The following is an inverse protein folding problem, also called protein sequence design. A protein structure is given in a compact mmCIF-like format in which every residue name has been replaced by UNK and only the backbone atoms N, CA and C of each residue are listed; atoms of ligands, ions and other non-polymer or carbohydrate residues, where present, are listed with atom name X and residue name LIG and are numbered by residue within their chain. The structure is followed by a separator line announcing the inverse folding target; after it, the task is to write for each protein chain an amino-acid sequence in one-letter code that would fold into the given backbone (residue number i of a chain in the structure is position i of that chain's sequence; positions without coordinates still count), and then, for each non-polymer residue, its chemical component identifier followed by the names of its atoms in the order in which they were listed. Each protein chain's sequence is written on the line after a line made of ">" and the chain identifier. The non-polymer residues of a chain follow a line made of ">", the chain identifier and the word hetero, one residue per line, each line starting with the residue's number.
data_IF_070264875482
#
_entry.id   IF_070264875482
#
_cell.length_a   1.000
_cell.length_b   1.000
_cell.length_c   1.000
_cell.angle_alpha   90.00
_cell.angle_beta   90.00
_cell.angle_gamma   90.00
#
_symmetry.space_group_name_H-M   'P 1'
#
loop_
_entity.id
_entity.type
_entity.pdbx_description
1 polymer ?
#
# COMPACT_ATOMS: atom_id res chain seq x y z
N UNK A 1 -56.00 -43.59 -9.16
CA UNK A 1 -55.98 -42.30 -8.37
C UNK A 1 -55.80 -42.10 -7.31
N UNK A 2 -54.78 -41.68 -7.06
CA UNK A 2 -53.77 -40.83 -6.02
C UNK A 2 -52.91 -39.55 -6.10
N UNK A 3 -53.41 -38.52 -5.69
CA UNK A 3 -53.45 -37.18 -6.50
C UNK A 3 -52.03 -37.02 -5.32
N UNK A 4 -51.04 -36.21 -6.48
CA UNK A 4 -49.89 -35.33 -5.65
C UNK A 4 -50.58 -34.11 -5.47
N UNK A 5 -50.57 -33.67 -4.41
CA UNK A 5 -51.01 -31.99 -4.09
C UNK A 5 -49.93 -31.35 -4.43
N UNK A 6 -49.93 -30.27 -5.49
CA UNK A 6 -48.58 -29.12 -5.49
C UNK A 6 -49.02 -28.38 -4.43
N UNK A 7 -47.80 -28.27 -3.77
CA UNK A 7 -47.76 -26.78 -2.84
C UNK A 7 -47.23 -25.48 -3.68
N UNK A 8 -48.09 -24.68 -3.27
CA UNK A 8 -48.01 -22.93 -3.74
C UNK A 8 -46.35 -22.59 -3.73
N UNK A 9 -46.65 -21.73 -5.00
CA UNK A 9 -45.01 -21.38 -5.34
C UNK A 9 -44.84 -20.46 -4.63
N UNK A 10 -44.41 -19.79 -3.34
CA UNK A 10 -44.10 -18.29 -2.56
C UNK A 10 -43.45 -17.71 -3.50
N UNK A 11 -43.69 -16.02 -3.86
CA UNK A 11 -43.14 -15.05 -4.83
C UNK A 11 -41.80 -14.32 -4.05
N UNK A 12 -40.76 -14.84 -4.97
CA UNK A 12 -39.50 -13.98 -4.77
C UNK A 12 -39.53 -13.04 -4.36
N UNK A 13 -39.00 -12.77 -3.04
CA UNK A 13 -38.80 -12.02 -2.42
C UNK A 13 -38.34 -10.76 -3.07
N UNK A 14 -38.65 -9.25 -3.35
CA UNK A 14 -37.66 -8.07 -3.55
C UNK A 14 -36.71 -7.87 -2.95
N UNK A 15 -35.80 -7.85 -4.21
CA UNK A 15 -33.90 -7.60 -3.77
C UNK A 15 -34.16 -5.77 -3.06
N UNK A 16 -33.88 -6.24 -1.84
CA UNK A 16 -33.49 -4.54 -0.87
C UNK A 16 -32.66 -4.31 -1.49
N UNK A 17 -32.58 -2.86 -1.94
CA UNK A 17 -31.72 -1.64 -2.49
C UNK A 17 -30.57 -1.91 -1.06
N UNK A 18 -29.72 -1.86 -1.33
CA UNK A 18 -28.03 -1.53 -0.87
C UNK A 18 -28.30 -0.22 -0.09
N UNK A 19 -28.23 0.21 0.67
CA UNK A 19 -28.46 1.33 1.17
C UNK A 19 -26.88 1.51 1.45
N UNK A 20 -26.30 2.17 1.32
CA UNK A 20 -24.57 2.46 1.52
C UNK A 20 -24.51 3.73 2.87
N UNK A 21 -24.07 2.80 3.55
CA UNK A 21 -23.79 3.27 5.41
C UNK A 21 -23.33 4.89 5.10
N UNK A 22 -24.21 6.38 6.23
CA UNK A 22 -23.83 7.55 6.34
C UNK A 22 -22.43 7.87 5.76
N UNK A 23 -21.40 8.23 5.00
CA UNK A 23 -20.23 9.10 4.98
C UNK A 23 -20.65 10.27 5.65
N UNK A 24 -19.84 10.15 6.92
CA UNK A 24 -19.90 11.36 7.23
C UNK A 24 -19.17 12.37 6.93
N UNK A 25 -19.46 13.48 7.82
CA UNK A 25 -18.94 15.31 6.98
C UNK A 25 -17.55 15.25 6.56
N UNK A 26 -17.08 15.15 5.27
CA UNK A 26 -15.81 15.52 5.19
C UNK A 26 -14.69 16.64 5.85
N UNK A 27 -14.26 16.56 6.34
CA UNK A 27 -13.36 17.51 7.06
C UNK A 27 -12.95 18.77 6.14
N UNK A 28 -13.22 19.71 6.18
CA UNK A 28 -13.21 20.88 5.17
C UNK A 28 -11.56 21.47 5.42
N UNK A 29 -10.74 20.78 4.36
CA UNK A 29 -10.02 22.00 3.99
C UNK A 29 -9.82 21.92 2.35
N UNK A 30 -9.89 22.76 1.08
CA UNK A 30 -9.26 22.56 0.21
C UNK A 30 -10.43 22.44 -1.16
N UNK A 31 -10.00 22.77 -2.25
CA UNK A 31 -11.38 22.77 -3.81
C UNK A 31 -11.03 21.21 -3.83
N UNK A 32 -11.82 20.10 -3.82
CA UNK A 32 -11.69 18.71 -4.24
C UNK A 32 -11.21 18.68 -5.59
N UNK A 33 -9.87 18.32 -5.76
CA UNK A 33 -9.71 17.77 -7.00
C UNK A 33 -10.22 16.56 -7.58
N UNK A 34 -10.55 17.00 -9.17
CA UNK A 34 -11.35 15.42 -9.29
C UNK A 34 -9.97 14.53 -9.20
N UNK A 35 -10.35 12.83 -8.47
CA UNK A 35 -9.75 11.86 -8.85
C UNK A 35 -9.72 11.09 -10.38
N UNK A 36 -8.32 10.32 -10.28
CA UNK A 36 -8.12 9.88 -11.03
C UNK A 36 -9.55 9.92 -12.11
N UNK A 37 -9.34 9.98 -13.70
CA UNK A 37 -10.13 9.56 -14.56
C UNK A 37 -9.78 8.84 -16.17
N UNK A 38 -10.49 8.30 -16.34
CA UNK A 38 -9.77 6.94 -17.41
C UNK A 38 -9.31 7.67 -18.55
N UNK A 39 -9.88 9.18 -18.76
CA UNK A 39 -9.33 10.39 -20.29
C UNK A 39 -7.42 10.65 -19.38
N UNK A 40 -7.48 9.91 -17.85
CA UNK A 40 -5.99 10.83 -17.84
C UNK A 40 -4.97 9.35 -17.87
N UNK A 41 -5.80 8.37 -18.10
CA UNK A 41 -5.12 6.70 -18.13
C UNK A 41 -4.49 6.44 -19.67
N UNK A 42 -3.64 5.49 -19.71
CA UNK A 42 -3.41 4.89 -20.76
C UNK A 42 -3.33 3.18 -20.34
N UNK A 43 -3.09 1.95 -21.36
CA UNK A 43 -2.75 0.57 -21.07
C UNK A 43 -1.72 0.12 -20.81
N UNK A 44 -1.30 0.29 -19.41
CA UNK A 44 -0.14 -0.12 -18.77
C UNK A 44 -0.07 -1.68 -18.92
N UNK A 45 -0.67 -2.64 -18.56
CA UNK A 45 -0.52 -4.08 -19.08
C UNK A 45 -2.00 -4.63 -19.27
N UNK A 46 -1.20 -5.53 -20.32
CA UNK A 46 -2.14 -6.83 -20.84
C UNK A 46 -1.05 -8.12 -20.01
N UNK A 47 -2.77 -8.60 -20.11
CA UNK A 47 -2.33 -10.16 -19.43
C UNK A 47 -3.13 -11.04 -20.60
N UNK A 48 -2.25 -12.22 -20.89
CA UNK A 48 -2.68 -12.83 -21.85
C UNK A 48 -2.78 -14.10 -21.94
N UNK A 49 -3.39 -15.12 -22.37
CA UNK A 49 -3.89 -16.45 -22.26
C UNK A 49 -3.30 -17.21 -23.85
N UNK A 50 -2.88 -18.23 -23.66
CA UNK A 50 -2.56 -18.42 -25.06
C UNK A 50 -1.98 -17.35 -26.32
N UNK A 51 -1.59 -16.32 -25.89
CA UNK A 51 -1.26 -15.17 -26.70
C UNK A 51 -2.08 -14.20 -27.27
N UNK A 52 -3.72 -14.80 -26.67
CA UNK A 52 -4.59 -13.52 -26.59
C UNK A 52 -4.64 -12.77 -25.58
N UNK A 53 -5.33 -11.72 -25.81
CA UNK A 53 -5.56 -10.79 -24.72
C UNK A 53 -6.72 -10.85 -23.69
N UNK A 54 -6.68 -11.47 -22.58
CA UNK A 54 -7.29 -11.62 -21.78
C UNK A 54 -8.19 -10.23 -20.70
N UNK A 55 -6.99 -9.92 -20.73
CA UNK A 55 -7.28 -8.48 -19.72
C UNK A 55 -6.27 -7.49 -20.05
N UNK A 56 -6.77 -6.55 -19.77
CA UNK A 56 -6.17 -4.71 -19.93
C UNK A 56 -6.10 -4.10 -18.74
N UNK A 57 -5.26 -3.66 -17.98
CA UNK A 57 -4.79 -2.56 -16.72
C UNK A 57 -4.28 -1.49 -17.75
N UNK A 58 -5.82 -0.50 -17.42
CA UNK A 58 -5.68 0.96 -17.60
C UNK A 58 -4.80 1.63 -16.51
N UNK A 59 -4.10 2.82 -16.51
CA UNK A 59 -3.73 3.73 -15.21
C UNK A 59 -2.69 4.57 -15.92
N UNK A 60 -2.09 5.07 -14.66
CA UNK A 60 -0.72 6.45 -14.80
C UNK A 60 0.61 5.73 -14.15
N UNK A 61 1.01 5.65 -14.97
CA UNK A 61 3.04 5.85 -14.60
C UNK A 61 3.81 7.11 -14.36
N UNK A 62 4.71 7.61 -13.84
CA UNK A 62 5.85 8.36 -14.15
C UNK A 62 6.89 8.09 -13.11
N UNK A 63 7.90 8.14 -14.00
CA UNK A 63 9.44 7.53 -13.30
C UNK A 63 10.53 9.01 -13.15
N UNK A 64 11.12 9.05 -11.97
CA UNK A 64 11.62 10.79 -11.78
C UNK A 64 13.16 10.10 -12.06
N UNK A 65 13.64 10.68 -12.51
CA UNK A 65 15.67 10.74 -12.36
C UNK A 65 15.78 11.02 -10.86
N UNK A 66 16.88 10.62 -10.32
CA UNK A 66 17.23 11.39 -9.04
C UNK A 66 17.69 12.78 -8.77
N UNK A 67 17.78 13.67 -9.92
CA UNK A 67 16.99 15.14 -9.51
C UNK A 67 15.41 15.65 -9.75
N UNK A 68 14.72 15.05 -9.78
CA UNK A 68 13.27 14.86 -9.73
C UNK A 68 12.75 15.42 -10.67
N UNK A 69 13.70 14.88 -12.14
CA UNK A 69 12.75 15.41 -13.38
C UNK A 69 12.22 14.39 -13.63
N UNK A 70 11.05 14.73 -15.22
CA UNK A 70 10.32 13.35 -15.25
C UNK A 70 11.04 12.29 -16.16
N UNK A 71 11.26 11.66 -16.26
CA UNK A 71 12.33 10.59 -17.59
C UNK A 71 11.06 10.30 -18.11
N UNK A 72 10.19 9.89 -17.81
CA UNK A 72 9.23 8.73 -18.67
C UNK A 72 7.33 8.94 -17.31
N UNK A 73 6.87 9.15 -18.62
CA UNK A 73 4.85 9.55 -18.22
C UNK A 73 4.20 8.80 -19.05
N UNK A 74 3.11 7.73 -18.21
CA UNK A 74 2.33 7.01 -18.99
C UNK A 74 0.90 7.23 -19.00
N UNK A 75 -0.08 8.00 -19.49
CA UNK A 75 -1.02 8.91 -18.88
C UNK A 75 -0.62 10.18 -18.74
N UNK A 76 -1.47 10.39 -17.44
CA UNK A 76 -1.34 12.12 -16.68
C UNK A 76 -0.26 11.43 -15.37
N UNK A 77 0.78 12.08 -15.08
CA UNK A 77 0.97 12.20 -13.78
C UNK A 77 0.98 12.84 -13.12
N UNK A 78 0.10 14.19 -13.44
CA UNK A 78 -0.24 15.29 -12.61
C UNK A 78 -2.03 14.75 -11.76
N UNK A 79 -2.25 13.42 -12.24
CA UNK A 79 -3.86 13.08 -11.95
C UNK A 79 -3.79 12.58 -10.52
N UNK A 80 -4.54 13.28 -9.84
CA UNK A 80 -4.77 13.21 -8.01
C UNK A 80 -5.33 11.93 -7.55
N UNK A 81 -4.37 11.31 -6.91
CA UNK A 81 -5.19 9.95 -6.41
C UNK A 81 -4.86 9.73 -4.80
N UNK A 82 -5.67 9.17 -4.35
CA UNK A 82 -5.47 8.22 -2.55
C UNK A 82 -4.19 7.81 -3.11
N UNK A 83 -2.84 8.11 -2.43
CA UNK A 83 -2.04 6.96 -2.82
C UNK A 83 -2.12 5.49 -0.91
N UNK A 84 -3.17 5.80 -0.36
CA UNK A 84 -3.27 5.23 0.56
C UNK A 84 -1.93 4.44 1.38
N UNK A 85 -2.07 3.68 1.77
CA UNK A 85 -1.37 3.09 2.61
C UNK A 85 0.57 3.14 1.75
N UNK A 86 0.37 3.45 0.63
CA UNK A 86 1.71 3.97 0.30
C UNK A 86 2.29 5.26 1.17
N UNK A 87 1.93 6.01 1.92
CA UNK A 87 2.05 6.97 2.46
C UNK A 87 2.54 6.69 3.91
N UNK A 88 2.57 5.49 4.89
CA UNK A 88 3.15 4.87 5.50
C UNK A 88 4.24 5.15 5.81
N UNK A 89 5.77 5.26 4.91
CA UNK A 89 6.78 5.81 5.31
C UNK A 89 6.79 7.04 6.28
N UNK A 90 5.98 7.78 5.50
CA UNK A 90 5.91 9.33 5.76
C UNK A 90 5.19 9.62 7.02
N UNK A 91 4.04 8.73 7.86
CA UNK A 91 3.41 8.39 8.90
C UNK A 91 4.52 8.41 9.87
N UNK A 92 4.91 7.25 9.99
CA UNK A 92 6.13 6.91 10.33
C UNK A 92 7.22 7.58 10.44
N UNK A 93 7.68 8.69 9.78
CA UNK A 93 9.06 10.10 9.95
C UNK A 93 7.77 11.15 10.89
N UNK A 94 6.49 11.67 10.67
CA UNK A 94 5.54 11.95 11.31
C UNK A 94 5.26 11.21 12.96
N UNK A 95 5.80 10.27 12.75
CA UNK A 95 5.88 9.56 14.52
C UNK A 95 6.89 9.84 15.24
N UNK A 96 8.09 9.30 14.59
CA UNK A 96 9.19 10.00 15.66
C UNK A 96 9.52 10.99 15.96
N UNK A 97 9.11 12.19 14.84
CA UNK A 97 9.25 13.44 14.74
C UNK A 97 8.35 13.79 15.79
N UNK A 98 7.09 13.14 16.51
CA UNK A 98 6.53 13.59 17.54
C UNK A 98 6.69 12.99 18.63
N UNK A 99 7.93 12.13 18.77
CA UNK A 99 8.56 11.72 20.02
C UNK A 99 8.45 10.17 19.95
N UNK A 100 8.02 9.10 19.12
CA UNK A 100 7.96 7.63 19.24
C UNK A 100 8.86 7.07 19.13
N UNK A 101 9.47 6.29 20.20
CA UNK A 101 10.50 5.90 20.30
C UNK A 101 10.42 4.56 19.39
N UNK A 102 10.86 3.92 18.48
CA UNK A 102 10.85 2.49 17.91
C UNK A 102 12.12 2.03 17.60
N UNK A 103 12.19 1.10 17.57
CA UNK A 103 13.01 0.24 17.27
C UNK A 103 13.29 -0.41 15.90
N UNK A 104 14.13 -0.61 15.07
CA UNK A 104 14.31 -0.66 13.56
C UNK A 104 13.25 -1.75 13.18
N UNK A 105 12.92 -3.14 13.58
CA UNK A 105 11.46 -3.85 12.87
C UNK A 105 10.68 -3.05 13.45
N UNK A 106 10.52 -2.60 14.71
CA UNK A 106 8.84 -1.61 14.80
C UNK A 106 8.75 -0.41 13.57
N UNK A 107 9.98 0.21 13.56
CA UNK A 107 9.76 1.35 12.46
C UNK A 107 9.34 0.61 11.17
N UNK A 108 10.10 -0.42 10.86
CA UNK A 108 9.62 -0.81 9.55
C UNK A 108 7.95 -1.47 9.63
N UNK A 109 7.29 -1.77 11.03
CA UNK A 109 5.96 -1.93 11.11
C UNK A 109 5.41 -1.08 11.11
N UNK A 110 5.45 -0.16 11.26
CA UNK A 110 5.07 1.18 11.23
C UNK A 110 4.93 2.00 9.64
N UNK A 111 5.51 1.01 9.06
CA UNK A 111 5.53 1.75 7.41
C UNK A 111 5.01 0.50 6.77
N UNK A 112 3.94 -0.51 7.81
CA UNK A 112 3.72 -1.75 6.71
C UNK A 112 2.37 -1.94 6.53
N UNK A 113 1.89 -2.63 5.43
CA UNK A 113 0.95 -3.46 4.88
C UNK A 113 0.62 -4.43 5.59
N UNK A 114 0.78 -5.15 6.24
CA UNK A 114 1.73 -6.44 6.82
C UNK A 114 0.41 -7.30 6.59
N UNK A 115 0.75 -8.40 6.23
CA UNK A 115 -0.27 -9.84 6.68
C UNK A 115 -0.84 -10.42 7.63
N UNK A 116 -0.41 -10.04 8.70
CA UNK A 116 -1.11 -10.14 10.00
C UNK A 116 -0.37 -11.45 10.72
N UNK A 117 0.67 -11.76 10.57
CA UNK A 117 1.34 -13.27 10.35
C UNK A 117 1.37 -12.95 12.00
N UNK A 118 1.82 -14.10 13.15
CA UNK A 118 1.81 -14.48 14.35
C UNK A 118 3.36 -13.32 14.48
N UNK A 119 4.14 -13.05 14.10
CA UNK A 119 5.61 -12.25 14.21
C UNK A 119 4.95 -11.04 13.77
N UNK A 120 4.09 -10.36 12.85
CA UNK A 120 3.84 -9.10 13.08
C UNK A 120 3.14 -8.91 13.88
N UNK A 121 1.88 -9.41 14.39
CA UNK A 121 1.21 -9.15 15.94
C UNK A 121 1.65 -9.03 16.80
N UNK A 122 3.04 -9.91 17.24
CA UNK A 122 3.95 -9.73 18.24
C UNK A 122 4.14 -8.25 18.65
N UNK A 123 5.07 -8.15 16.97
CA UNK A 123 5.79 -6.64 16.97
C UNK A 123 4.86 -5.72 16.77
N UNK A 124 3.59 -5.61 16.62
CA UNK A 124 2.47 -4.65 16.89
C UNK A 124 2.48 -4.55 18.52
N UNK A 125 2.15 -5.61 19.09
CA UNK A 125 2.08 -5.79 20.74
C UNK A 125 3.34 -4.91 21.52
N UNK A 126 4.88 -5.40 20.73
CA UNK A 126 5.69 -4.86 21.35
C UNK A 126 5.59 -3.16 21.60
N UNK A 127 5.35 -2.79 20.12
CA UNK A 127 5.19 -1.20 20.38
C UNK A 127 4.12 -0.90 21.29
N UNK A 128 2.75 -1.31 21.53
CA UNK A 128 2.12 -0.85 22.55
C UNK A 128 2.64 -1.21 23.86
N UNK A 129 3.08 -2.04 24.23
CA UNK A 129 3.82 -2.13 25.66
C UNK A 129 4.67 -1.41 26.07
N UNK A 130 5.57 -1.03 24.96
CA UNK A 130 6.63 0.36 24.91
C UNK A 130 6.40 1.17 25.64
N UNK A 131 4.79 1.59 25.54
CA UNK A 131 3.95 2.95 26.28
C UNK A 131 3.40 2.84 27.14
N UNK A 132 3.48 0.79 27.30
CA UNK A 132 2.07 0.36 28.23
C UNK A 132 0.78 0.65 27.98
N UNK A 133 0.60 0.23 27.02
CA UNK A 133 -0.61 0.68 26.01
C UNK A 133 -1.59 -0.46 26.00
N UNK A 134 -2.57 -1.24 25.64
CA UNK A 134 -2.96 -2.76 24.94
C UNK A 134 -3.95 -2.48 23.98
N UNK A 135 -4.58 -3.53 23.24
CA UNK A 135 -5.26 -3.74 21.85
C UNK A 135 -6.10 -2.73 21.63
N UNK A 136 -6.54 -2.88 22.98
CA UNK A 136 -7.75 -1.86 23.12
C UNK A 136 -7.95 -0.74 22.73
N UNK A 137 -6.46 0.26 22.58
CA UNK A 137 -6.02 1.71 22.32
C UNK A 137 -6.17 1.44 20.98
N UNK A 138 -5.88 0.62 20.18
CA UNK A 138 -6.07 0.87 18.37
C UNK A 138 -7.61 1.11 18.28
N UNK A 139 -7.67 1.74 17.22
CA UNK A 139 -8.71 2.60 16.07
C UNK A 139 -8.91 1.70 15.05
N UNK A 140 -8.22 0.92 14.72
CA UNK A 140 -8.03 0.52 13.34
C UNK A 140 -9.12 -1.18 13.71
N UNK A 141 -10.14 -1.57 12.89
CA UNK A 141 -10.64 -2.87 13.04
C UNK A 141 -9.96 -4.04 13.29
N UNK A 142 -10.68 -4.96 13.75
CA UNK A 142 -10.35 -6.28 14.00
C UNK A 142 -10.66 -7.13 12.76
N UNK A 143 -9.40 -7.86 11.73
CA UNK A 143 -9.78 -8.58 11.54
C UNK A 143 -8.41 -9.81 11.27
N UNK A 144 -9.32 -10.46 10.34
CA UNK A 144 -8.54 -11.71 10.22
C UNK A 144 -7.00 -11.72 9.65
N UNK A 145 -5.97 -12.44 9.49
CA UNK A 145 -4.94 -12.37 8.80
C UNK A 145 -4.54 -12.48 7.88
N UNK A 146 -4.09 -11.54 6.64
CA UNK A 146 -3.76 -11.44 5.40
C UNK A 146 -3.37 -12.94 4.79
N UNK A 147 -2.76 -13.22 5.73
CA UNK A 147 -1.80 -14.72 5.35
C UNK A 147 -2.91 -15.87 5.62
N UNK A 148 -2.80 -16.57 4.72
CA UNK A 148 -4.07 -17.53 4.67
C UNK A 148 -3.90 -18.66 5.64
N UNK A 149 -2.16 -18.96 6.07
CA UNK A 149 -1.96 -20.21 6.51
C UNK A 149 -1.86 -19.91 8.02
N UNK A 150 -1.44 -18.73 8.68
CA UNK A 150 -2.00 -17.94 10.16
C UNK A 150 -3.69 -17.81 10.07
N UNK A 151 -4.01 -17.43 9.21
CA UNK A 151 -5.78 -17.21 9.06
C UNK A 151 -6.07 -18.90 9.40
N UNK A 152 -6.09 -20.11 8.68
CA UNK A 152 -6.30 -21.03 9.03
C UNK A 152 -5.97 -21.67 10.26
N UNK A 153 -4.37 -21.21 10.86
CA UNK A 153 -4.23 -21.99 12.44
C UNK A 153 -5.06 -21.33 13.40
N UNK A 154 -5.39 -19.95 13.45
CA UNK A 154 -6.31 -18.89 14.40
C UNK A 154 -7.15 -19.69 14.10
N UNK A 155 -8.36 -20.12 13.43
CA UNK A 155 -9.30 -20.80 13.00
C UNK A 155 -9.72 -22.17 13.80
N UNK A 156 -8.20 -22.84 13.41
CA UNK A 156 -8.59 -23.80 13.85
C UNK A 156 -7.87 -23.96 15.70
N UNK A 157 -7.22 -22.86 16.12
CA UNK A 157 -7.01 -22.55 17.56
C UNK A 157 -8.54 -21.94 18.25
N UNK A 158 -9.40 -21.86 17.72
CA UNK A 158 -10.46 -21.05 17.96
C UNK A 158 -10.43 -19.89 18.53
N UNK A 159 -9.57 -19.44 18.16
CA UNK A 159 -9.03 -17.69 17.73
C UNK A 159 -10.33 -16.58 16.90
N UNK A 160 -10.11 -15.13 17.69
CA UNK A 160 -10.96 -14.36 16.34
C UNK A 160 -10.13 -13.46 16.18
N UNK A 161 -11.08 -13.11 15.01
CA UNK A 161 -10.53 -11.60 14.35
C UNK A 161 -10.09 -10.91 15.80
N UNK A 162 -8.77 -10.03 15.80
CA UNK A 162 -8.20 -8.97 16.38
C UNK A 162 -7.70 -7.75 15.60
N UNK A 163 -7.20 -7.10 16.19
CA UNK A 163 -6.84 -5.41 15.97
C UNK A 163 -5.29 -5.59 15.47
N UNK A 164 -4.76 -6.71 15.79
CA UNK A 164 -3.19 -6.71 15.49
C UNK A 164 -3.23 -7.54 14.45
N UNK A 165 -3.99 -8.17 13.87
CA UNK A 165 -3.86 -8.39 12.75
C UNK A 165 -4.34 -7.75 11.47
N UNK A 166 -5.11 -6.92 12.10
CA UNK A 166 -5.23 -5.75 10.85
C UNK A 166 -3.74 -5.45 10.58
N UNK A 167 -4.15 -4.97 8.80
CA UNK A 167 -2.50 -5.06 8.38
C UNK A 167 -2.25 -3.23 8.26
N UNK A 168 -2.25 -2.74 9.13
CA UNK A 168 -2.52 -0.84 9.58
C UNK A 168 -2.56 -1.07 10.74
N UNK A 169 -2.21 -2.26 11.36
CA UNK A 169 -1.90 -2.07 13.20
C UNK A 169 -0.37 -1.22 13.83
N UNK A 170 0.30 -1.57 13.07
CA UNK A 170 1.76 -1.05 13.18
C UNK A 170 2.06 0.31 13.39
N UNK A 171 1.11 0.71 11.88
CA UNK A 171 0.82 2.42 11.34
C UNK A 171 0.03 3.14 13.07
N UNK A 172 -1.17 2.56 13.12
CA UNK A 172 -1.67 2.71 14.71
C UNK A 172 -0.88 2.32 16.02
N UNK A 173 -0.07 1.65 16.21
CA UNK A 173 0.85 1.44 17.16
C UNK A 173 1.84 2.59 17.18
N UNK A 174 2.85 3.10 16.02
CA UNK A 174 3.72 3.87 15.99
C UNK A 174 2.66 5.58 16.57
N UNK A 175 1.49 5.65 15.92
CA UNK A 175 0.60 6.76 16.48
C UNK A 175 0.29 6.98 17.40
N UNK A 176 -0.15 5.97 18.47
CA UNK A 176 -0.26 5.43 19.87
C UNK A 176 0.84 5.94 20.60
N UNK A 177 2.43 5.34 20.28
CA UNK A 177 3.38 5.86 20.46
C UNK A 177 4.03 6.84 20.77
N UNK A 178 3.51 7.71 19.33
CA UNK A 178 3.69 9.18 19.65
C UNK A 178 3.22 10.42 20.35
N UNK A 179 1.55 9.64 20.06
CA UNK A 179 0.77 10.47 21.41
C UNK A 179 0.97 10.16 22.50
N UNK A 180 1.31 8.79 23.41
CA UNK A 180 2.12 8.67 24.52
C UNK A 180 3.31 9.49 24.63
N UNK A 181 4.43 9.22 23.69
CA UNK A 181 5.60 10.51 23.84
C UNK A 181 5.18 11.62 24.22
N UNK A 182 4.27 12.75 23.52
CA UNK A 182 3.98 13.87 23.51
C UNK A 182 2.84 14.19 24.50
N UNK A 183 2.47 13.61 25.84
CA UNK A 183 1.31 13.57 26.29
C UNK A 183 -0.05 13.70 25.72
N UNK A 184 -0.29 13.74 24.26
CA UNK A 184 -1.34 13.75 23.23
C UNK A 184 -2.72 13.10 24.19
N UNK A 185 -3.99 13.38 23.19
CA UNK A 185 -5.14 12.45 23.79
C UNK A 185 -4.99 11.40 22.54
N UNK A 186 -4.55 9.68 23.61
CA UNK A 186 -4.93 8.59 22.90
C UNK A 186 -6.27 8.26 22.41
N UNK A 187 -7.11 9.15 22.68
CA UNK A 187 -8.57 8.67 22.28
C UNK A 187 -9.15 9.08 20.93
N UNK A 188 -8.06 9.92 20.38
CA UNK A 188 -8.81 10.70 19.15
C UNK A 188 -7.62 11.10 18.00
N UNK A 189 -6.44 9.69 18.37
CA UNK A 189 -4.99 10.25 17.08
C UNK A 189 -5.40 10.03 15.69
N UNK A 190 -6.31 9.64 15.28
CA UNK A 190 -6.88 9.82 14.17
C UNK A 190 -7.47 10.55 13.76
N UNK A 191 -7.85 11.73 14.69
CA UNK A 191 -8.60 13.06 14.02
C UNK A 191 -7.48 14.08 13.51
N UNK A 192 -8.17 14.31 11.85
CA UNK A 192 -7.40 15.40 11.37
C UNK A 192 -6.61 16.14 12.25
N UNK A 193 -6.94 16.71 13.30
CA UNK A 193 -6.67 17.87 14.12
C UNK A 193 -5.82 17.60 15.29
N UNK A 194 -5.23 16.43 15.40
CA UNK A 194 -4.66 15.50 16.25
C UNK A 194 -3.16 15.91 15.83
N UNK A 195 -2.25 15.98 17.00
CA UNK A 195 -1.19 16.38 16.78
C UNK A 195 0.00 15.59 16.20
N UNK A 196 -0.57 14.11 16.64
CA UNK A 196 0.44 13.06 15.65
C UNK A 196 -0.12 13.19 13.97
N UNK A 197 -1.12 13.42 13.87
CA UNK A 197 -1.89 13.31 12.42
C UNK A 197 -1.13 14.64 11.79
N UNK A 198 -1.13 16.11 12.37
CA UNK A 198 -0.47 17.44 11.91
C UNK A 198 1.36 17.12 11.73
N UNK A 199 1.87 16.26 12.32
CA UNK A 199 3.24 15.48 12.45
C UNK A 199 3.46 15.15 10.85
N UNK A 200 2.22 13.84 10.94
CA UNK A 200 2.59 13.18 9.62
C UNK A 200 2.18 14.07 8.53
N UNK A 201 1.21 14.93 8.21
CA UNK A 201 0.85 16.10 7.44
C UNK A 201 2.13 16.80 6.57
N UNK A 202 2.56 17.34 8.22
CA UNK A 202 3.69 18.08 7.63
C UNK A 202 4.91 17.28 6.78
N UNK A 203 5.23 15.94 7.18
CA UNK A 203 6.39 15.42 6.78
C UNK A 203 5.76 14.86 5.34
N UNK A 204 4.49 14.39 4.98
CA UNK A 204 4.10 14.22 3.85
C UNK A 204 4.00 15.44 2.72
N UNK A 205 3.79 16.14 3.55
CA UNK A 205 3.93 17.73 2.51
C UNK A 205 5.50 17.97 2.22
N UNK A 206 6.44 17.78 3.73
CA UNK A 206 7.91 18.27 3.16
C UNK A 206 8.12 16.86 1.76
N UNK A 207 7.80 15.75 1.95
CA UNK A 207 8.50 15.01 0.70
C UNK A 207 7.17 14.76 -0.40
N UNK A 208 6.47 14.97 -0.19
CA UNK A 208 5.38 14.54 -1.46
C UNK A 208 5.14 15.73 -1.89
N UNK A 209 4.76 16.66 -1.33
CA UNK A 209 4.13 18.20 -1.47
C UNK A 209 2.78 18.47 -1.59
N UNK A 210 2.43 19.54 -1.22
CA UNK A 210 0.94 19.75 -0.61
C UNK A 210 -0.38 18.84 -0.52
N UNK A 211 -1.13 18.83 0.19
CA UNK A 211 -1.95 18.26 0.47
C UNK A 211 -3.08 18.62 0.10
N UNK A 212 -3.71 18.22 -1.06
CA UNK A 212 -4.87 18.94 -1.11
C UNK A 212 -6.14 18.54 -0.58
N UNK A 213 -6.37 17.62 -0.30
CA UNK A 213 -7.78 17.16 0.24
C UNK A 213 -7.73 15.82 1.18
N UNK A 214 -8.27 15.43 2.00
CA UNK A 214 -8.71 14.77 3.21
C UNK A 214 -9.93 13.64 3.05
N UNK A 215 -9.55 12.54 2.56
CA UNK A 215 -10.22 11.33 2.43
C UNK A 215 -10.60 10.86 3.75
N UNK A 216 -10.89 9.29 3.79
CA UNK A 216 -10.95 8.35 5.16
C UNK A 216 -10.42 7.39 4.61
N UNK A 217 -9.02 6.38 5.47
CA UNK A 217 -8.83 5.48 5.19
C UNK A 217 -10.28 3.94 5.95
N UNK A 218 -9.36 2.66 5.35
CA UNK A 218 -10.45 1.90 5.68
C UNK A 218 -10.08 1.34 7.06
N UNK A 219 -9.07 2.34 7.53
CA UNK A 219 -8.24 1.88 8.86
C UNK A 219 -8.88 2.90 9.82
N UNK A 220 -9.48 3.73 9.56
CA UNK A 220 -10.35 4.90 10.07
C UNK A 220 -9.49 6.66 9.93
N UNK A 221 -8.54 6.17 9.77
CA UNK A 221 -6.90 7.07 9.58
C UNK A 221 -7.42 7.98 8.40
N UNK A 222 -6.73 9.80 8.53
CA UNK A 222 -6.98 10.41 7.23
C UNK A 222 -6.15 9.99 5.99
N UNK A 223 -7.32 10.07 4.85
CA UNK A 223 -6.47 9.58 3.56
C UNK A 223 -6.08 10.66 2.67
N UNK A 224 -4.56 11.41 2.72
CA UNK A 224 -4.80 12.58 1.73
C UNK A 224 -4.36 12.31 0.03
N UNK A 225 -5.40 12.99 -0.64
CA UNK A 225 -5.10 12.89 -2.02
C UNK A 225 -3.57 13.94 -2.10
N UNK A 226 -3.29 13.13 -3.59
CA UNK A 226 -1.67 14.43 -3.83
C UNK A 226 -1.86 13.38 -5.41
N UNK A 227 -0.88 14.22 -6.09
CA UNK A 227 -0.50 13.76 -7.65
C UNK A 227 0.14 12.15 -7.34
N UNK A 228 0.57 11.66 -8.72
CA UNK A 228 0.89 10.42 -8.81
C UNK A 228 2.70 10.84 -8.97
N UNK A 229 3.21 12.54 -9.78
CA UNK A 229 4.17 12.73 -9.53
C UNK A 229 4.91 13.01 -7.94
N UNK A 230 3.62 13.71 -6.93
CA UNK A 230 3.95 13.99 -5.66
C UNK A 230 4.53 13.06 -5.17
N UNK A 231 3.80 11.66 -5.38
CA UNK A 231 3.76 10.28 -4.75
C UNK A 231 5.78 9.91 -5.22
N UNK A 232 5.81 10.08 -6.45
CA UNK A 232 6.87 9.43 -6.68
C UNK A 232 8.47 10.68 -6.25
N UNK A 233 7.70 11.79 -6.20
CA UNK A 233 8.70 12.35 -5.40
C UNK A 233 9.01 12.22 -4.02
N UNK A 234 8.17 11.74 -3.79
CA UNK A 234 8.35 11.34 -2.03
C UNK A 234 9.35 10.12 -1.74
N UNK A 235 9.43 9.33 -2.79
CA UNK A 235 9.38 8.40 -2.55
C UNK A 235 11.57 8.38 -2.60
N UNK A 236 11.25 9.14 -4.03
CA UNK A 236 12.72 9.83 -4.44
C UNK A 236 13.54 10.46 -3.28
N UNK A 237 12.75 11.67 -2.44
CA UNK A 237 13.17 12.25 -1.14
C UNK A 237 13.85 10.47 -0.03
N UNK A 238 12.49 10.07 0.33
CA UNK A 238 12.53 9.28 1.11
C UNK A 238 14.31 8.73 1.38
N UNK A 239 14.48 8.33 -0.24
CA UNK A 239 15.46 7.14 -0.32
C UNK A 239 16.86 7.61 -0.44
N UNK A 240 16.98 8.95 -0.39
CA UNK A 240 18.27 9.96 -0.11
C UNK A 240 18.04 10.54 0.85
N UNK A 241 17.91 10.67 1.38
CA UNK A 241 17.16 11.86 2.59
C UNK A 241 18.50 11.96 3.62
N UNK A 242 18.61 13.02 3.63
CA UNK A 242 19.85 13.13 5.11
C UNK A 242 18.71 13.71 6.07
N UNK A 243 17.95 13.91 5.89
CA UNK A 243 16.73 13.29 7.63
C UNK A 243 16.97 12.73 8.17
N UNK A 244 17.03 12.52 9.61
CA UNK A 244 17.55 11.12 10.45
C UNK A 244 16.42 10.39 10.78
N UNK A 245 15.17 11.17 10.91
CA UNK A 245 14.01 10.10 10.95
C UNK A 245 13.65 9.48 9.74
N UNK A 246 13.81 10.41 8.20
CA UNK A 246 13.64 9.48 7.34
C UNK A 246 14.87 8.17 7.13
N UNK A 247 16.16 8.47 7.66
CA UNK A 247 16.82 7.47 7.05
C UNK A 247 16.62 6.58 8.23
N UNK A 248 16.30 6.51 9.37
CA UNK A 248 15.81 5.31 9.78
C UNK A 248 14.99 5.04 9.30
N UNK A 249 13.99 5.60 8.86
CA UNK A 249 12.26 4.62 7.67
C UNK A 249 13.15 4.29 7.08
N UNK A 250 13.81 4.46 6.39
CA UNK A 250 14.42 3.62 5.04
C UNK A 250 15.48 3.01 5.12
N UNK A 251 15.97 2.72 6.58
CA UNK A 251 17.09 1.32 6.34
C UNK A 251 16.07 1.20 7.15
N UNK A 252 15.10 1.28 8.11
CA UNK A 252 14.25 -0.03 8.72
C UNK A 252 13.35 -0.99 7.65
N UNK A 253 13.39 -0.25 6.96
CA UNK A 253 11.85 -0.31 5.77
C UNK A 253 13.37 -1.29 4.90
N UNK A 254 14.62 -1.23 4.52
CA UNK A 254 15.17 -2.36 3.88
C UNK A 254 15.98 -3.49 4.86
N UNK A 255 16.25 -2.88 6.24
CA UNK A 255 17.01 -4.09 7.08
C UNK A 255 15.81 -5.15 7.33
N UNK A 256 14.20 -4.59 7.56
CA UNK A 256 13.18 -5.52 7.97
C UNK A 256 12.04 -5.37 6.60
N UNK A 257 12.05 -5.78 5.64
CA UNK A 257 11.25 -6.06 4.81
C UNK A 257 10.18 -6.71 4.64
N UNK A 258 10.57 -8.23 5.51
CA UNK A 258 9.44 -8.98 5.77
C UNK A 258 8.23 -7.86 6.82
N UNK A 259 8.56 -7.33 8.21
CA UNK A 259 7.52 -6.53 8.25
C UNK A 259 6.86 -5.73 7.58
N UNK A 260 7.06 -4.82 6.05
CA UNK A 260 6.87 -4.47 5.66
C UNK A 260 5.22 -4.72 4.83
N UNK A 261 5.53 -6.04 4.44
CA UNK A 261 4.68 -6.69 3.58
C UNK A 261 4.14 -7.89 4.31
N UNK A 262 5.30 -9.04 4.32
CA UNK A 262 5.46 -10.34 5.02
C UNK A 262 6.26 -10.88 3.70
N UNK A 263 6.61 -12.55 4.39
CA UNK A 263 7.93 -12.79 4.18
C UNK A 263 7.23 -13.51 2.89
N UNK A 264 7.99 -13.70 1.60
CA UNK A 264 7.26 -14.16 -0.02
C UNK A 264 6.68 -12.95 -0.89
N UNK A 265 5.96 -11.99 -0.17
CA UNK A 265 5.67 -10.77 -1.07
C UNK A 265 6.08 -10.48 -1.87
N UNK A 266 5.49 -9.80 -2.92
CA UNK A 266 6.25 -8.67 -3.81
C UNK A 266 7.08 -7.73 -3.73
N UNK A 267 6.50 -6.99 -2.34
CA UNK A 267 7.30 -5.64 -2.33
C UNK A 267 8.89 -6.27 -1.24
N UNK A 268 8.30 -7.45 -0.77
CA UNK A 268 9.67 -7.82 0.75
C UNK A 268 10.82 -8.48 -0.33
N UNK A 269 10.45 -9.04 -1.51
CA UNK A 269 11.54 -10.02 -2.45
C UNK A 269 12.05 -8.19 -3.39
N UNK A 270 11.58 -7.50 -3.60
CA UNK A 270 11.97 -6.30 -4.36
C UNK A 270 12.60 -5.70 -3.46
N UNK A 271 12.23 -5.55 -2.02
CA UNK A 271 13.42 -4.94 -1.01
C UNK A 271 15.01 -5.32 -1.00
N UNK A 272 14.32 -6.98 -0.80
CA UNK A 272 15.58 -7.93 0.12
C UNK A 272 16.63 -8.26 -1.43
N UNK A 273 16.27 -7.74 -2.47
CA UNK A 273 16.85 -8.72 -3.54
C UNK A 273 17.79 -7.20 -4.15
N UNK A 274 17.39 -5.95 -3.84
CA UNK A 274 17.77 -4.75 -4.52
C UNK A 274 17.72 -3.66 -3.77
N UNK A 275 17.54 -3.29 -2.41
CA UNK A 275 17.24 -2.33 -1.73
C UNK A 275 16.63 -1.66 -2.47
N UNK A 276 15.83 -1.44 -3.08
CA UNK A 276 15.06 -0.73 -3.60
C UNK A 276 13.81 -0.66 -2.62
N UNK A 277 13.44 0.76 -1.76
CA UNK A 277 12.49 0.76 -1.49
C UNK A 277 10.71 0.73 -2.08
N UNK A 278 9.96 0.02 -1.20
CA UNK A 278 9.07 -0.58 -2.38
C UNK A 278 7.69 0.02 -1.50
N UNK A 279 6.71 0.10 -1.69
CA UNK A 279 5.20 0.37 -0.60
C UNK A 279 4.52 0.18 -1.50
N UNK A 280 3.41 -0.79 -1.86
CA UNK A 280 2.30 -1.01 -1.99
C UNK A 280 0.89 -0.02 -1.17
N UNK A 281 0.07 0.61 -2.16
CA UNK A 281 -0.95 1.24 -1.70
C UNK A 281 -2.74 0.12 -2.07
N UNK A 282 -3.18 1.01 -1.42
CA UNK A 282 -4.54 0.00 -1.65
C UNK A 282 -5.17 0.62 -2.82
N UNK A 283 -5.82 0.25 -3.87
CA UNK A 283 -6.64 0.20 -5.22
C UNK A 283 -5.44 0.65 -6.15
N UNK A 284 -4.54 -0.28 -6.58
CA UNK A 284 -3.59 -0.65 -7.26
C UNK A 284 -2.46 0.25 -7.14
N UNK A 285 -1.69 1.21 -6.47
CA UNK A 285 -1.14 2.32 -6.03
C UNK A 285 0.42 1.75 -5.77
N UNK A 286 1.60 2.03 -6.61
CA UNK A 286 2.69 1.46 -5.70
C UNK A 286 4.03 2.74 -6.23
N UNK A 287 4.54 2.85 -4.74
CA UNK A 287 5.74 3.83 -5.26
C UNK A 287 6.94 2.69 -5.07
N UNK A 288 7.75 3.57 -5.46
CA UNK A 288 9.19 2.52 -5.44
C UNK A 288 10.19 3.66 -5.70
N UNK A 289 11.68 3.52 -4.83
CA UNK A 289 12.77 4.14 -5.76
C UNK A 289 13.92 3.05 -5.23
N UNK A 290 14.76 3.46 -6.39
CA UNK A 290 16.21 2.50 -6.22
C UNK A 290 17.43 3.45 -5.74
N UNK A 291 18.43 2.49 -5.09
CA UNK A 291 19.36 3.24 -4.67
C UNK A 291 19.95 4.08 -5.22
N UNK A 292 19.86 4.66 -6.90
CA UNK A 292 20.56 5.34 -7.42
C UNK A 292 19.68 6.65 -7.66
N UNK A 293 18.38 6.25 -6.83
CA UNK A 293 17.71 7.81 -6.54
C UNK A 293 16.72 8.03 -7.92
N UNK A 294 16.88 6.90 -8.77
CA UNK A 294 15.77 6.63 -9.53
C UNK A 294 14.23 6.07 -9.31
N UNK A 295 13.32 7.00 -8.85
CA UNK A 295 11.93 6.27 -8.97
C UNK A 295 11.02 5.95 -9.73
N UNK A 296 9.35 5.38 -9.08
CA UNK A 296 8.61 5.42 -10.06
C UNK A 296 7.12 5.23 -9.12
N UNK A 297 5.97 6.04 -9.38
CA UNK A 297 4.93 5.65 -9.13
C UNK A 297 4.06 5.16 -10.17
N UNK A 298 3.00 4.29 -9.63
CA UNK A 298 1.99 3.81 -10.65
C UNK A 298 0.96 3.64 -10.15
N UNK A 299 -0.54 4.25 -10.77
CA UNK A 299 -1.89 3.80 -10.21
C UNK A 299 -2.46 2.94 -11.70
N UNK A 300 -2.75 1.86 -11.02
CA UNK A 300 -3.97 1.18 -11.61
C UNK A 300 -5.37 1.46 -11.65
N UNK A 301 -5.64 1.68 -12.75
CA UNK A 301 -7.39 2.41 -12.82
C UNK A 301 -8.56 1.82 -11.50
N UNK A 302 -8.14 0.38 -12.29
CA UNK A 302 -9.23 -0.88 -11.88
C UNK A 302 -8.84 -1.13 -10.30
N UNK A 303 -8.05 -0.81 -9.51
CA UNK A 303 -7.04 -0.95 -8.25
C UNK A 303 -6.69 -1.99 -8.09
N UNK A 304 -6.56 -2.94 -9.56
CA UNK A 304 -5.82 -4.15 -9.49
C UNK A 304 -4.08 -4.23 -9.47
N UNK A 305 -3.87 -4.95 -8.71
CA UNK A 305 -2.21 -5.30 -8.15
C UNK A 305 -1.62 -6.42 -8.63
N UNK A 306 -2.27 -7.43 -9.59
CA UNK A 306 -1.84 -7.95 -10.68
C UNK A 306 -0.30 -7.27 -11.71
N UNK A 307 0.55 -7.92 -11.83
CA UNK A 307 1.30 -7.24 -12.01
C UNK A 307 2.39 -5.97 -11.77
N UNK A 308 1.45 -4.97 -11.18
CA UNK A 308 1.89 -3.73 -10.64
C UNK A 308 3.55 -3.86 -10.79
N UNK A 309 3.94 -4.74 -9.26
CA UNK A 309 5.17 -4.39 -9.36
C UNK A 309 6.38 -4.56 -10.33
N UNK A 310 5.83 -5.73 -11.21
CA UNK A 310 7.09 -6.30 -12.49
C UNK A 310 6.59 -4.74 -13.60
N UNK A 311 5.67 -4.02 -13.58
CA UNK A 311 5.59 -3.05 -14.98
C UNK A 311 6.84 -1.78 -13.49
N UNK A 312 6.59 -1.82 -12.48
CA UNK A 312 7.19 -0.82 -11.83
C UNK A 312 9.22 -0.97 -11.99
N UNK A 313 9.38 -2.23 -11.75
CA UNK A 313 10.80 -2.77 -12.28
C UNK A 313 10.90 -2.81 -13.43
N UNK A 314 10.10 -3.03 -14.41
CA UNK A 314 10.51 -2.53 -15.94
C UNK A 314 10.65 -1.12 -16.35
N UNK A 315 10.27 -0.47 -15.47
CA UNK A 315 10.17 1.04 -16.02
C UNK A 315 11.31 1.29 -14.79
N UNK A 316 12.32 0.70 -13.97
CA UNK A 316 13.07 0.97 -13.23
C UNK A 316 14.48 0.67 -13.98
N UNK A 317 14.17 -0.85 -14.80
CA UNK A 317 14.91 -0.99 -15.67
C UNK A 317 15.55 -0.63 -17.04
N UNK A 318 14.42 0.38 -17.42
CA UNK A 318 14.42 0.71 -19.16
C UNK A 318 15.39 2.50 -18.88
N UNK A 319 15.40 2.92 -17.63
CA UNK A 319 16.05 3.87 -17.14
C UNK A 319 17.09 3.72 -15.69
N UNK A 320 17.79 2.54 -16.38
CA UNK A 320 18.94 1.73 -15.68
C UNK A 320 19.06 2.13 -14.29
N UNK A 321 17.91 2.14 -13.48
CA UNK A 321 17.87 1.34 -12.17
C UNK A 321 18.19 0.45 -11.62
N UNK A 322 17.61 -0.72 -12.77
CA UNK A 322 17.90 -1.94 -12.16
C UNK A 322 18.97 -3.03 -13.67
N UNK A 323 19.15 -3.70 -13.18
CA UNK A 323 19.98 -4.67 -14.57
C UNK A 323 18.81 -5.86 -14.88
N UNK A 324 18.90 -5.91 -16.46
CA UNK A 324 18.16 -6.81 -16.96
C UNK A 324 18.01 -8.18 -16.45
N UNK A 325 19.20 -8.38 -16.08
CA UNK A 325 19.40 -10.20 -15.19
C UNK A 325 18.67 -9.86 -13.93
N UNK A 326 18.48 -8.54 -13.23
CA UNK A 326 17.19 -8.40 -12.15
C UNK A 326 16.04 -8.80 -12.40
N UNK A 327 15.93 -7.95 -13.39
CA UNK A 327 14.70 -7.68 -13.69
C UNK A 327 13.66 -9.23 -13.99
N UNK A 328 14.54 -9.93 -15.15
CA UNK A 328 14.26 -11.34 -14.98
C UNK A 328 13.80 -12.07 -13.92
N UNK A 329 15.03 -12.08 -12.96
CA UNK A 329 14.82 -13.34 -11.74
C UNK A 329 13.47 -12.62 -11.27
N UNK A 330 13.20 -11.29 -11.14
CA UNK A 330 12.55 -10.78 -9.82
C UNK A 330 11.44 -11.13 -10.99
N UNK A 331 10.83 -10.86 -12.06
CA UNK A 331 9.83 -11.10 -12.89
C UNK A 331 9.14 -12.70 -12.75
N UNK A 332 9.83 -13.73 -13.02
CA UNK A 332 9.97 -15.24 -12.36
C UNK A 332 9.56 -15.32 -11.33
N UNK A 333 9.94 -15.04 -10.38
CA UNK A 333 9.82 -14.64 -8.86
C UNK A 333 8.46 -14.38 -8.25
N UNK A 334 7.63 -12.89 -8.92
CA UNK A 334 6.65 -12.35 -8.94
C UNK A 334 5.71 -13.25 -9.43
N UNK A 335 5.66 -13.78 -11.01
CA UNK A 335 4.53 -14.32 -11.57
C UNK A 335 4.51 -15.72 -11.39
N UNK A 336 6.02 -16.54 -10.73
CA UNK A 336 5.56 -18.27 -9.75
C UNK A 336 4.51 -18.23 -9.30
N UNK A 337 3.43 -18.33 -9.45
CA UNK A 337 2.25 -18.70 -8.78
C UNK A 337 1.78 -19.89 -9.74
N UNK A 338 2.14 -20.05 -11.15
CA UNK A 338 1.17 -20.78 -12.24
C UNK A 338 1.33 -22.45 -11.86
N UNK A 339 0.64 -22.62 -10.81
CA UNK A 339 0.11 -24.46 -10.48
C UNK A 339 -0.10 -25.28 -11.87
N UNK A 340 -1.02 -24.55 -12.17
CA UNK A 340 -2.07 -25.21 -13.28
C UNK A 340 -1.49 -24.70 -14.67
N UNK A 341 -2.10 -25.80 -15.61
CA UNK A 341 -1.02 -25.53 -17.00
C UNK A 341 -1.86 -23.95 -17.67
N UNK A 342 -3.54 -23.77 -16.91
CA UNK A 342 -3.66 -22.55 -17.99
C UNK A 342 -3.66 -21.18 -16.82
N UNK A 343 -2.79 -21.20 -15.87
CA UNK A 343 -1.55 -20.39 -15.25
C UNK A 343 -0.36 -20.33 -16.03
N UNK A 344 0.36 -21.13 -16.37
CA UNK A 344 1.15 -21.16 -17.31
C UNK A 344 1.40 -20.84 -18.34
N UNK A 345 0.28 -20.70 -19.20
CA UNK A 345 -0.28 -20.00 -20.49
C UNK A 345 -0.66 -18.48 -20.40
N UNK A 346 -0.52 -18.18 -19.18
CA UNK A 346 -0.83 -16.50 -18.65
C UNK A 346 0.17 -15.94 -18.80
N UNK A 347 0.56 -14.73 -19.72
CA UNK A 347 1.56 -13.77 -20.00
C UNK A 347 1.96 -12.34 -19.71
N UNK A 348 2.23 -11.96 -18.76
CA UNK A 348 2.02 -10.55 -18.75
C UNK A 348 3.35 -9.25 -19.60
N UNK A 349 2.77 -8.78 -20.36
CA UNK A 349 3.12 -7.90 -21.37
C UNK A 349 2.82 -6.05 -21.24
N UNK A 350 3.83 -5.49 -21.24
CA UNK A 350 4.24 -4.45 -21.01
C UNK A 350 3.99 -3.75 -22.13
N UNK A 351 2.83 -2.85 -22.33
CA UNK A 351 2.86 -1.98 -23.74
C UNK A 351 3.66 -0.85 -23.46
N UNK A 352 4.50 -0.81 -24.76
CA UNK A 352 5.54 0.38 -25.37
C UNK A 352 7.06 -0.45 -25.17
N UNK A 353 7.40 -1.57 -25.04
CA UNK A 353 8.27 -2.50 -24.99
C UNK A 353 8.69 -3.45 -24.47
N UNK A 354 8.91 -4.51 -25.70
CA UNK A 354 9.07 -5.91 -24.92
C UNK A 354 10.52 -6.10 -24.67
N UNK A 355 10.46 -5.91 -22.86
CA UNK A 355 12.05 -5.97 -22.22
C UNK A 355 12.77 -6.98 -22.36
N UNK A 356 11.95 -8.21 -22.90
CA UNK A 356 12.76 -9.32 -22.88
C UNK A 356 13.52 -9.36 -24.55
N UNK A 357 12.73 -8.62 -25.60
CA UNK A 357 13.43 -9.20 -26.72
C UNK A 357 14.59 -8.28 -26.91
N UNK A 358 15.96 -8.07 -26.55
CA UNK A 358 16.99 -7.94 -27.38
C UNK A 358 17.97 -8.69 -27.25
#
# INVERSE_FOLDING_TARGET
>A
MKSCRRSPRQPLGACLPWESPPCGPAPRLGLMGSAIDITQCSELLRITRNSVIESRHYGAAVVLDPAGQVLEAIGDPEALIFPRSALKPFQAIGSLRAGAALESAQLALACASHLGTEQHQLLARSVLDSVKLGEEHLQCPASWPGDSATRSEMAARGQSQNKLAFNCSGKHAAFLAAAAASGEPLGSYLSPEHPVQLSAFRAMEEFCGPITFLGVDGCGAPAPQMSLRSLAEGFRKLAVSTDPAARSVASAMREHPWAVRGAGSPNTLVIESTGIIAKLGAEGVLGMCAPNGVSVAVKILDGASRGIDVLALGLLASHGALSAQKLEELSSRLGATAHTAGARTAGLCYLGRDFAAR
#
